data_IF_623454581493
#
_entry.id   IF_623454581493
#
_cell.length_a   1.000
_cell.length_b   1.000
_cell.length_c   1.000
_cell.angle_alpha   90.00
_cell.angle_beta   90.00
_cell.angle_gamma   90.00
#
_symmetry.space_group_name_H-M   'P 1'
#
loop_
_entity.id
_entity.type
_entity.pdbx_description
1 polymer ?
#
# COMPACT_ATOMS: atom_id res chain seq x y z
N UNK A 1 1.46 -14.71 7.99
CA UNK A 1 0.90 -13.19 8.23
C UNK A 1 -0.62 -13.84 9.26
N UNK A 2 -1.31 -13.04 10.03
CA UNK A 2 -2.35 -12.90 10.65
C UNK A 2 -3.17 -12.93 10.36
N UNK A 3 -4.31 -13.43 10.38
CA UNK A 3 -5.73 -13.80 9.54
C UNK A 3 -6.36 -13.10 10.21
N UNK A 4 -7.66 -12.36 9.29
CA UNK A 4 -8.60 -11.61 9.59
C UNK A 4 -9.66 -11.73 10.81
N UNK A 5 -9.64 -11.39 11.84
CA UNK A 5 -10.89 -11.93 13.04
C UNK A 5 -12.02 -11.98 12.62
N UNK A 6 -12.66 -11.42 11.83
CA UNK A 6 -13.97 -11.59 11.15
C UNK A 6 -14.47 -12.14 10.15
N UNK A 7 -13.25 -12.43 9.09
CA UNK A 7 -13.95 -13.52 7.87
C UNK A 7 -12.80 -14.63 7.89
N UNK A 8 -11.91 -14.48 9.03
CA UNK A 8 -10.67 -15.82 8.93
C UNK A 8 -10.20 -16.09 7.78
N UNK A 9 -10.22 -15.52 7.04
CA UNK A 9 -9.53 -15.56 5.44
C UNK A 9 -8.40 -14.78 4.94
N UNK A 10 -8.89 -13.50 4.99
CA UNK A 10 -7.71 -12.65 4.12
C UNK A 10 -7.23 -12.61 5.14
N UNK A 11 -5.57 -12.11 5.33
CA UNK A 11 -4.47 -11.69 5.29
C UNK A 11 -4.95 -9.91 6.30
N UNK A 12 -4.71 -9.62 7.90
CA UNK A 12 -5.17 -8.66 8.60
C UNK A 12 -4.01 -7.31 7.87
N UNK A 13 -4.64 -6.11 7.48
CA UNK A 13 -4.05 -5.16 7.50
C UNK A 13 -4.22 -3.53 8.36
N UNK A 14 -5.85 -3.72 8.74
CA UNK A 14 -6.13 -2.54 9.80
C UNK A 14 -6.62 -3.27 10.86
N UNK A 15 -5.63 -2.27 11.54
CA UNK A 15 -6.09 -2.29 13.49
C UNK A 15 -6.96 -1.53 13.37
N UNK A 16 -8.89 -2.10 13.43
CA UNK A 16 -9.53 -0.80 14.13
C UNK A 16 -9.90 -1.13 15.29
N UNK A 17 -10.17 -0.06 16.60
CA UNK A 17 -10.64 -0.61 17.75
C UNK A 17 -9.21 -1.38 18.57
N UNK A 18 -9.73 -2.56 18.91
CA UNK A 18 -9.17 -4.01 19.18
C UNK A 18 -8.92 -4.66 18.05
N UNK A 19 -9.73 -4.47 17.21
CA UNK A 19 -10.00 -5.82 16.34
C UNK A 19 -8.80 -5.31 14.97
N UNK A 20 -8.33 -6.89 14.42
CA UNK A 20 -7.41 -6.70 13.44
C UNK A 20 -8.25 -7.28 12.08
N UNK A 21 -8.33 -6.74 11.34
CA UNK A 21 -9.66 -6.83 10.44
C UNK A 21 -8.80 -6.99 8.67
N UNK A 22 -9.42 -7.61 7.79
CA UNK A 22 -8.92 -7.46 6.37
C UNK A 22 -9.70 -6.28 5.81
N UNK A 23 -8.78 -5.64 4.83
CA UNK A 23 -9.34 -4.89 3.92
C UNK A 23 -10.84 -4.68 3.29
N UNK A 24 -11.22 -5.61 3.25
CA UNK A 24 -13.03 -6.12 2.52
C UNK A 24 -13.50 -5.99 3.75
N UNK A 25 -13.42 -6.66 4.99
CA UNK A 25 -14.07 -6.28 6.20
C UNK A 25 -14.31 -4.85 6.97
N UNK A 26 -13.23 -4.40 6.77
CA UNK A 26 -13.04 -3.00 7.09
C UNK A 26 -13.82 -2.03 6.79
N UNK A 27 -13.94 -2.12 4.76
CA UNK A 27 -14.42 -1.41 4.08
C UNK A 27 -15.99 -1.69 4.16
N UNK A 28 -16.56 -2.67 4.58
CA UNK A 28 -17.69 -3.17 4.80
C UNK A 28 -18.20 -2.79 6.10
N UNK A 29 -17.42 -2.61 6.98
CA UNK A 29 -17.74 -1.20 8.24
C UNK A 29 -17.91 0.03 8.12
N UNK A 30 -17.11 0.12 7.53
CA UNK A 30 -17.02 1.88 6.69
C UNK A 30 -18.11 2.16 5.67
N UNK A 31 -18.55 1.32 4.83
CA UNK A 31 -20.05 1.71 4.61
C UNK A 31 -21.06 1.67 5.10
N UNK A 32 -21.45 1.14 6.10
CA UNK A 32 -22.14 1.36 7.15
C UNK A 32 -22.48 2.60 7.70
N UNK A 33 -20.81 3.29 8.29
CA UNK A 33 -20.91 3.86 8.57
C UNK A 33 -21.31 5.39 7.82
N UNK A 34 -20.25 5.12 7.28
CA UNK A 34 -19.90 6.73 5.94
C UNK A 34 -21.15 6.74 4.76
N UNK A 35 -22.10 5.56 4.48
CA UNK A 35 -22.68 4.83 3.30
C UNK A 35 -22.18 5.41 2.17
N UNK A 36 -20.83 5.20 1.85
CA UNK A 36 -19.85 5.26 0.76
C UNK A 36 -19.51 3.31 0.53
N UNK A 37 -20.06 2.70 -0.38
CA UNK A 37 -19.22 1.64 -0.57
C UNK A 37 -17.88 1.60 -1.58
N UNK A 38 -17.13 0.23 -0.77
CA UNK A 38 -15.77 0.26 -2.01
C UNK A 38 -16.27 -0.24 -3.60
N UNK A 39 -16.03 0.48 -4.58
CA UNK A 39 -16.41 0.03 -5.55
C UNK A 39 -15.08 -1.17 -6.27
N UNK A 40 -15.37 -1.92 -6.89
CA UNK A 40 -14.79 -3.50 -7.45
C UNK A 40 -13.86 -2.69 -8.20
N UNK A 41 -12.66 -3.32 -8.70
CA UNK A 41 -11.28 -2.94 -9.31
C UNK A 41 -10.62 -4.18 -9.68
N UNK A 42 -9.53 -4.23 -10.40
CA UNK A 42 -8.60 -5.21 -10.53
C UNK A 42 -7.79 -5.27 -9.57
N UNK A 43 -7.34 -6.30 -9.02
CA UNK A 43 -6.50 -6.68 -7.80
C UNK A 43 -4.83 -6.22 -7.62
N UNK A 44 -4.90 -6.11 -9.32
CA UNK A 44 -3.59 -5.71 -9.44
C UNK A 44 -3.26 -5.22 -10.86
N UNK A 45 -1.92 -4.70 -11.41
CA UNK A 45 -1.76 -3.89 -12.76
C UNK A 45 0.15 -4.28 -13.12
N UNK A 46 0.29 -4.09 -13.91
CA UNK A 46 1.56 -4.75 -14.61
C UNK A 46 1.88 -2.79 -15.38
N UNK A 47 2.97 -2.50 -14.88
CA UNK A 47 3.82 -1.35 -15.07
C UNK A 47 4.95 -1.61 -15.78
N UNK A 48 5.10 -0.62 -16.88
CA UNK A 48 6.87 -0.86 -17.54
C UNK A 48 7.74 0.38 -16.60
N UNK A 49 8.96 0.14 -16.51
CA UNK A 49 9.68 1.09 -16.47
C UNK A 49 10.20 2.06 -17.24
N UNK A 50 11.19 2.74 -16.97
CA UNK A 50 12.10 3.42 -17.92
C UNK A 50 12.86 2.50 -18.68
N UNK A 51 13.11 1.77 -17.98
CA UNK A 51 14.23 0.41 -18.87
C UNK A 51 13.73 -0.63 -19.66
N UNK A 52 12.07 -0.51 -19.76
CA UNK A 52 11.27 -1.54 -20.38
C UNK A 52 10.45 -3.19 -19.50
N UNK A 53 11.45 -3.02 -18.26
CA UNK A 53 11.26 -4.27 -17.55
C UNK A 53 10.02 -3.92 -16.86
N UNK A 54 9.22 -5.49 -16.74
CA UNK A 54 7.96 -4.95 -16.35
C UNK A 54 7.83 -5.57 -14.45
N UNK A 55 6.78 -4.29 -14.22
CA UNK A 55 6.75 -4.29 -12.92
C UNK A 55 5.24 -5.34 -12.45
N UNK A 56 5.55 -5.87 -11.28
CA UNK A 56 3.69 -6.15 -10.61
C UNK A 56 3.27 -5.02 -9.36
N UNK A 57 2.05 -4.72 -9.90
CA UNK A 57 1.45 -4.20 -8.43
C UNK A 57 0.20 -4.83 -8.40
N UNK A 58 0.04 -4.83 -6.74
CA UNK A 58 -1.05 -5.09 -6.04
C UNK A 58 -1.90 -3.64 -5.67
N UNK A 59 -3.24 -4.12 -6.11
CA UNK A 59 -4.00 -2.74 -5.68
C UNK A 59 -4.45 -2.60 -4.30
N UNK A 60 -4.75 -1.34 -3.83
CA UNK A 60 -5.32 -1.82 -2.23
C UNK A 60 -6.26 -0.10 -2.49
N UNK A 61 -7.45 -0.55 -1.68
CA UNK A 61 -8.32 0.46 -1.55
C UNK A 61 -9.04 0.63 0.31
N UNK A 62 -8.88 1.23 1.04
CA UNK A 62 -9.47 1.55 2.13
C UNK A 62 -10.10 2.88 2.18
N UNK A 63 -11.39 2.36 2.49
CA UNK A 63 -12.43 3.85 2.74
C UNK A 63 -12.44 4.19 4.10
N UNK A 64 -12.18 5.60 4.84
CA UNK A 64 -12.03 6.06 5.84
C UNK A 64 -13.07 7.28 5.95
N UNK A 65 -13.39 7.57 7.49
CA UNK A 65 -14.02 8.81 7.63
C UNK A 65 -13.33 9.79 6.90
N UNK A 66 -12.12 10.12 6.59
CA UNK A 66 -11.02 11.02 6.21
C UNK A 66 -10.92 11.13 4.78
N UNK A 67 -11.84 9.94 3.77
CA UNK A 67 -11.54 10.18 2.57
C UNK A 67 -11.05 8.82 2.25
N UNK A 68 -11.14 8.83 0.78
CA UNK A 68 -10.36 7.33 0.13
C UNK A 68 -9.23 7.44 -0.09
N UNK A 69 -8.17 6.09 0.49
CA UNK A 69 -7.20 6.13 -0.09
C UNK A 69 -7.05 4.63 -0.81
N UNK A 70 -5.78 5.15 -2.03
CA UNK A 70 -5.69 4.11 -2.89
C UNK A 70 -4.11 3.87 -2.80
N UNK A 71 -3.50 2.30 -2.93
CA UNK A 71 -2.23 2.49 -2.62
C UNK A 71 -1.63 1.21 -4.31
N UNK A 72 -0.82 1.34 -4.86
CA UNK A 72 -0.29 0.19 -5.90
C UNK A 72 1.23 0.00 -5.17
N UNK A 73 1.37 -1.10 -4.71
CA UNK A 73 2.53 -1.52 -4.57
C UNK A 73 3.13 -2.82 -5.09
N UNK A 74 4.39 -3.09 -5.28
CA UNK A 74 5.04 -3.93 -5.93
C UNK A 74 5.07 -4.84 -5.17
N UNK A 75 5.32 -5.73 -6.24
CA UNK A 75 4.77 -7.32 -5.59
C UNK A 75 6.54 -7.76 -5.23
N UNK A 76 7.56 -7.39 -4.81
CA UNK A 76 9.10 -7.64 -5.03
C UNK A 76 9.28 -7.27 -3.14
N UNK A 77 10.90 -7.67 -2.18
CA UNK A 77 11.02 -6.88 -1.34
C UNK A 77 11.71 -5.43 -1.69
N UNK A 78 11.22 -4.31 -0.65
CA UNK A 78 11.52 -3.32 -1.09
C UNK A 78 10.96 -2.95 -2.46
N UNK A 79 10.13 -2.78 -3.01
CA UNK A 79 9.63 -2.54 -4.30
C UNK A 79 8.91 -0.80 -3.97
N UNK A 80 8.75 -0.24 -5.15
CA UNK A 80 7.89 0.56 -5.49
C UNK A 80 6.50 0.71 -4.60
N UNK A 81 6.36 1.47 -4.14
CA UNK A 81 4.85 2.30 -3.42
C UNK A 81 4.37 3.59 -3.65
N UNK A 82 3.06 4.16 -4.12
CA UNK A 82 2.65 4.94 -4.55
C UNK A 82 1.21 4.98 -3.97
N UNK A 83 0.42 5.82 -3.18
CA UNK A 83 -0.31 6.33 -2.77
C UNK A 83 -0.99 7.29 -2.94
N UNK A 84 -2.22 7.13 -2.81
CA UNK A 84 -3.23 8.79 -2.97
C UNK A 84 -4.16 8.71 -2.13
N UNK A 85 -4.86 9.82 -2.15
CA UNK A 85 -6.00 10.23 -0.59
C UNK A 85 -6.94 10.96 -1.92
N UNK A 86 -8.20 10.54 -1.83
CA UNK A 86 -9.56 11.56 -2.64
C UNK A 86 -10.38 11.70 -1.60
N UNK A 87 -11.33 12.38 -1.88
CA UNK A 87 -12.93 12.74 -1.30
C UNK A 87 -13.25 11.44 -1.11
N UNK A 88 -14.40 11.68 0.12
CA UNK A 88 -14.91 10.39 0.58
C UNK A 88 -16.51 10.15 -0.40
N UNK A 89 -16.59 10.99 -1.09
CA UNK A 89 -17.54 11.66 -1.93
C UNK A 89 -17.28 11.58 -3.70
N UNK A 90 -15.91 11.44 -3.40
CA UNK A 90 -15.60 11.71 -4.40
C UNK A 90 -15.39 10.18 -6.10
N UNK A 91 -15.80 10.74 -7.26
CA UNK A 91 -15.42 9.64 -7.78
C UNK A 91 -13.82 8.73 -7.98
N UNK A 92 -14.31 7.22 -7.43
CA UNK A 92 -13.42 6.71 -7.28
C UNK A 92 -12.50 5.80 -8.45
N UNK A 93 -13.48 5.81 -9.51
CA UNK A 93 -12.26 5.05 -10.60
C UNK A 93 -11.83 6.42 -11.22
N UNK A 94 -11.81 7.79 -10.95
CA UNK A 94 -10.83 9.10 -11.34
C UNK A 94 -9.86 8.58 -10.63
N UNK A 95 -10.28 8.23 -9.38
CA UNK A 95 -8.85 8.67 -8.16
C UNK A 95 -8.16 7.19 -8.84
N UNK A 96 -8.59 6.16 -9.24
CA UNK A 96 -7.57 4.81 -9.62
C UNK A 96 -6.75 4.97 -11.00
N UNK A 97 -7.83 5.80 -11.42
CA UNK A 97 -6.86 6.00 -12.74
C UNK A 97 -5.86 7.72 -12.53
N UNK A 98 -5.71 8.34 -11.46
CA UNK A 98 -4.60 8.89 -10.90
C UNK A 98 -3.75 8.90 -10.18
N UNK A 99 -4.37 7.26 -9.61
CA UNK A 99 -2.82 6.12 -8.81
C UNK A 99 -2.02 5.69 -9.65
N UNK A 100 -2.64 5.34 -11.37
CA UNK A 100 -1.85 4.34 -12.50
C UNK A 100 -0.95 5.51 -12.82
N UNK A 101 -1.71 6.51 -13.14
CA UNK A 101 -0.58 7.69 -13.76
C UNK A 101 0.15 7.93 -12.96
N UNK A 102 -0.08 8.27 -11.84
CA UNK A 102 1.16 8.73 -10.96
C UNK A 102 2.13 7.44 -11.41
N UNK A 103 1.73 6.27 -10.37
CA UNK A 103 2.58 4.82 -10.90
C UNK A 103 3.53 4.76 -12.12
N UNK A 104 2.84 5.51 -12.98
CA UNK A 104 3.55 5.13 -14.32
C UNK A 104 4.52 6.06 -14.30
N UNK A 105 4.04 7.11 -14.29
CA UNK A 105 5.18 8.64 -14.17
C UNK A 105 6.34 8.10 -13.47
N UNK A 106 6.43 7.45 -12.09
CA UNK A 106 7.25 7.29 -11.14
C UNK A 106 7.99 6.16 -11.50
N UNK A 107 7.44 5.60 -12.32
CA UNK A 107 8.24 4.27 -13.02
C UNK A 107 8.93 4.71 -13.87
N UNK A 108 8.59 5.54 -14.83
CA UNK A 108 9.57 6.18 -16.08
C UNK A 108 10.57 6.88 -15.74
N UNK A 109 10.66 7.06 -14.55
CA UNK A 109 12.26 8.15 -14.25
C UNK A 109 12.55 7.40 -12.77
N UNK A 110 13.68 7.24 -13.58
CA UNK A 110 15.16 6.74 -12.46
C UNK A 110 15.31 7.81 -11.57
N UNK A 111 14.21 7.48 -10.25
CA UNK A 111 14.80 8.64 -9.33
C UNK A 111 15.88 7.71 -8.27
N UNK A 112 15.91 6.48 -8.09
CA UNK A 112 16.48 5.23 -7.10
C UNK A 112 17.49 4.86 -8.07
N UNK A 113 18.58 5.37 -7.50
CA UNK A 113 19.62 4.62 -7.82
C UNK A 113 20.21 3.88 -6.56
N UNK A 114 20.00 2.91 -6.66
CA UNK A 114 20.34 1.70 -5.60
C UNK A 114 21.85 1.87 -5.12
N UNK A 115 22.26 1.87 -4.10
CA UNK A 115 23.54 2.02 -3.47
C UNK A 115 23.34 1.38 -2.21
N UNK A 116 24.69 0.18 -2.25
CA UNK A 116 24.61 -1.34 -1.66
C UNK A 116 25.47 -0.16 -0.42
N UNK A 117 24.64 0.08 0.59
CA UNK A 117 25.14 0.38 2.19
C UNK A 117 25.62 -0.88 2.99
N UNK A 118 26.91 -1.53 2.52
CA UNK A 118 27.23 -2.42 3.39
C UNK A 118 27.31 -1.88 4.71
N UNK A 119 26.92 -2.46 6.01
CA UNK A 119 27.06 -2.15 7.05
C UNK A 119 27.86 -3.12 7.62
N UNK A 120 29.31 -2.23 8.13
CA UNK A 120 30.26 -2.78 8.71
C UNK A 120 30.01 -3.05 10.03
N UNK A 121 30.08 -4.05 11.10
CA UNK A 121 29.48 -4.20 12.37
C UNK A 121 30.64 -3.60 13.18
N UNK A 122 29.93 -2.77 13.60
CA UNK A 122 30.71 -1.67 14.75
C UNK A 122 30.25 -2.53 16.27
N UNK A 123 31.53 -3.49 16.39
CA UNK A 123 31.52 -3.66 17.65
C UNK A 123 32.52 -3.04 18.73
N UNK A 124 31.46 -2.13 20.03
CA UNK A 124 31.79 -1.44 20.80
C UNK A 124 32.20 -2.10 22.22
N UNK A 125 33.70 -2.17 21.99
CA UNK A 125 34.11 -3.06 23.18
C UNK A 125 34.04 -1.87 23.85
N UNK A 126 33.58 -1.84 25.33
CA UNK A 126 33.15 -1.30 26.62
C UNK A 126 34.37 -1.83 27.40
N UNK A 127 35.78 -0.27 27.22
CA UNK A 127 36.77 -1.00 28.29
C UNK A 127 36.24 -0.01 29.35
N UNK A 128 35.71 -0.99 30.52
CA UNK A 128 35.89 0.31 31.76
C UNK A 128 37.01 -0.15 32.52
N UNK A 129 37.68 1.01 32.71
CA UNK A 129 38.35 1.32 33.57
C UNK A 129 38.17 1.10 34.58
N UNK A 130 39.10 0.23 36.11
CA UNK A 130 38.68 -0.15 37.05
C UNK A 130 40.49 -0.41 37.57
#
# INVERSE_FOLDING_TARGET
>A
MTKCQKCQKNNVYVQFDEEKLCLDCYNGRMEKQVGVAATSYPEGIMIRDGEGKVHQFLLRKRIDPLGIFMEAIEMVESGYEFKIQGDLYGDQGELLLELIAKAERGMAENYVVRKCFRMAKAIILFETAG
#
